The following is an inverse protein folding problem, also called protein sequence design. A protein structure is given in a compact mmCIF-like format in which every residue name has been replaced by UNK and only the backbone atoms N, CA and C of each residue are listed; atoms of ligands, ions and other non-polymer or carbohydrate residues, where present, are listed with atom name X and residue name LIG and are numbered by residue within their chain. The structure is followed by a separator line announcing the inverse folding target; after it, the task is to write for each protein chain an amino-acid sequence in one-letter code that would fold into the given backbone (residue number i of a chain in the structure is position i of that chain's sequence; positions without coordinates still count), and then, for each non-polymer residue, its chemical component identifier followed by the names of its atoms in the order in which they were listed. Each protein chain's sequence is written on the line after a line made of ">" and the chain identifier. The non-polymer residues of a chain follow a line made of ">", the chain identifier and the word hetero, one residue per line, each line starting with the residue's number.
data_IF_784356612487
#
_entry.id   IF_784356612487
#
_cell.length_a   1.000
_cell.length_b   1.000
_cell.length_c   1.000
_cell.angle_alpha   90.00
_cell.angle_beta   90.00
_cell.angle_gamma   90.00
#
_symmetry.space_group_name_H-M   'P 1'
#
loop_
_entity.id
_entity.type
_entity.pdbx_description
1 polymer ?
#
# COMPACT_ATOMS: atom_id res chain seq x y z
N UNK A 1 -8.77 19.63 -31.91
CA UNK A 1 -7.72 19.68 -31.05
C UNK A 1 -7.99 18.99 -29.81
N UNK A 2 -7.53 17.62 -29.47
CA UNK A 2 -7.33 17.33 -28.47
C UNK A 2 -6.31 17.78 -27.90
N UNK A 3 -6.61 18.76 -26.37
CA UNK A 3 -5.55 18.85 -25.77
C UNK A 3 -5.14 18.02 -24.71
N UNK A 4 -4.29 17.15 -25.05
CA UNK A 4 -3.60 16.19 -23.89
C UNK A 4 -3.14 16.69 -22.54
N UNK A 5 -4.18 16.48 -21.97
CA UNK A 5 -4.34 17.12 -20.52
C UNK A 5 -3.58 16.39 -19.67
N UNK A 6 -2.08 16.76 -19.49
CA UNK A 6 -1.09 16.10 -18.95
C UNK A 6 -1.66 16.04 -17.47
N UNK A 7 -2.59 15.32 -17.24
CA UNK A 7 -2.38 14.96 -16.22
C UNK A 7 -1.24 15.17 -14.77
N UNK A 8 -1.09 16.46 -14.68
CA UNK A 8 0.27 16.84 -13.74
C UNK A 8 0.34 16.47 -12.26
N UNK A 9 -0.55 15.21 -12.08
CA UNK A 9 -0.42 14.33 -11.38
C UNK A 9 1.13 13.20 -11.32
N UNK A 10 1.76 13.43 -9.95
CA UNK A 10 2.64 12.55 -9.96
C UNK A 10 2.41 10.67 -10.16
N UNK A 11 3.32 9.85 -10.63
CA UNK A 11 2.82 8.72 -10.05
C UNK A 11 2.21 7.98 -9.07
N UNK A 12 3.00 8.68 -8.33
CA UNK A 12 2.73 8.01 -6.85
C UNK A 12 0.80 8.88 -6.32
N UNK A 13 0.64 9.86 -6.87
CA UNK A 13 -1.26 10.63 -6.94
C UNK A 13 -1.80 9.35 -7.42
N UNK A 14 -1.66 9.15 -8.50
CA UNK A 14 -2.27 8.28 -9.25
C UNK A 14 -2.18 6.51 -8.55
N UNK A 15 -1.21 6.40 -8.43
CA UNK A 15 -1.43 5.02 -7.49
C UNK A 15 -2.07 5.30 -6.43
N UNK A 16 -2.20 6.50 -5.11
CA UNK A 16 -2.85 6.96 -3.90
C UNK A 16 -4.56 6.65 -4.60
N UNK A 17 -4.73 7.20 -5.63
CA UNK A 17 -6.14 7.10 -5.79
C UNK A 17 -7.01 6.03 -6.65
N UNK A 18 -5.55 5.29 -7.21
CA UNK A 18 -5.75 3.49 -7.70
C UNK A 18 -6.17 3.06 -5.96
N UNK A 19 -5.63 2.75 -5.07
CA UNK A 19 -5.46 2.24 -4.23
C UNK A 19 -6.98 2.29 -3.15
N UNK A 20 -7.18 3.46 -3.20
CA UNK A 20 -8.67 3.38 -2.60
C UNK A 20 -9.65 2.96 -3.46
N UNK A 21 -9.54 1.99 -4.54
CA UNK A 21 -10.47 0.74 -5.17
C UNK A 21 -10.16 -0.73 -4.88
N UNK A 22 -9.05 -0.87 -4.26
CA UNK A 22 -8.73 -1.93 -3.90
C UNK A 22 -9.39 -2.73 -2.62
N UNK A 23 -10.26 -4.09 -3.07
CA UNK A 23 -10.71 -4.53 -2.30
C UNK A 23 -9.82 -5.44 -0.85
N UNK A 24 -10.30 -5.32 0.17
CA UNK A 24 -9.84 -5.91 1.78
C UNK A 24 -10.04 -7.38 0.98
N UNK A 25 -8.66 -8.13 2.31
CA UNK A 25 -8.55 -9.54 2.36
C UNK A 25 -8.19 -10.18 0.76
N UNK A 26 -7.36 -9.56 -0.25
CA UNK A 26 -6.42 -10.28 -0.91
C UNK A 26 -4.87 -9.69 -0.81
N UNK A 27 -4.00 -10.76 -0.88
CA UNK A 27 -2.95 -10.50 -0.90
C UNK A 27 -2.05 -9.42 -1.85
N UNK A 28 -2.74 -9.06 -2.95
CA UNK A 28 -2.40 -8.00 -4.28
C UNK A 28 -2.51 -6.67 -3.82
N UNK A 29 -4.05 -6.30 -2.71
CA UNK A 29 -4.24 -5.05 -2.07
C UNK A 29 -3.53 -4.52 -0.88
N UNK A 30 -2.70 -6.00 -0.12
CA UNK A 30 -1.82 -5.41 1.03
C UNK A 30 -0.53 -5.30 0.73
N UNK A 31 -0.07 -5.94 -0.23
CA UNK A 31 1.26 -5.74 -0.96
C UNK A 31 1.33 -4.49 -1.42
N UNK A 32 0.13 -3.81 -2.54
CA UNK A 32 0.43 -2.45 -3.44
C UNK A 32 0.30 -1.33 -1.93
N UNK A 33 -0.54 -1.63 -1.02
CA UNK A 33 -0.83 -0.69 -0.18
C UNK A 33 0.60 -0.29 0.92
N UNK A 34 1.33 -1.91 1.14
CA UNK A 34 2.52 -1.59 1.55
C UNK A 34 3.62 -1.37 0.70
N UNK A 35 3.42 -1.27 -0.52
CA UNK A 35 4.42 -0.16 -1.20
C UNK A 35 3.97 1.09 -0.72
N UNK A 36 2.82 1.51 -1.17
CA UNK A 36 2.32 3.03 -1.30
C UNK A 36 3.19 3.65 -0.10
N UNK A 37 2.70 2.76 1.49
CA UNK A 37 3.36 3.47 2.73
C UNK A 37 4.67 3.51 2.44
N UNK A 38 5.25 2.85 2.14
CA UNK A 38 6.85 2.62 1.81
C UNK A 38 7.71 4.00 0.71
N UNK A 39 7.03 4.07 0.02
CA UNK A 39 6.57 5.37 -1.38
C UNK A 39 6.42 6.88 -0.52
N UNK A 40 5.48 6.43 0.26
CA UNK A 40 4.73 7.91 0.44
C UNK A 40 5.73 7.91 2.46
N UNK A 41 6.77 7.42 2.75
CA UNK A 41 7.63 7.66 3.83
C UNK A 41 7.73 9.10 4.06
N UNK A 42 7.58 9.70 5.25
CA UNK A 42 7.62 11.07 6.06
C UNK A 42 6.37 11.54 5.24
N UNK A 43 5.35 11.36 4.44
CA UNK A 43 3.85 12.05 4.47
C UNK A 43 3.28 11.23 5.50
N UNK A 44 1.79 11.86 6.00
CA UNK A 44 1.16 11.48 7.04
C UNK A 44 -0.18 10.27 6.64
N UNK A 45 0.51 10.54 5.30
CA UNK A 45 -0.42 9.43 4.33
C UNK A 45 -0.06 7.89 4.42
N UNK A 46 1.11 7.74 4.87
CA UNK A 46 1.94 6.30 5.21
C UNK A 46 1.43 5.97 6.07
N UNK A 47 1.19 6.40 7.34
CA UNK A 47 0.50 5.54 8.59
C UNK A 47 -0.97 5.09 8.00
N UNK A 48 -1.78 5.74 7.39
CA UNK A 48 -3.10 5.67 6.63
C UNK A 48 -3.39 4.58 5.79
N UNK A 49 -2.84 4.59 5.23
CA UNK A 49 -1.96 3.34 3.80
C UNK A 49 -1.51 2.15 4.76
N UNK A 50 -0.63 2.04 5.24
CA UNK A 50 0.08 1.06 6.36
C UNK A 50 -1.36 0.39 7.38
N UNK A 51 -2.16 1.02 7.94
CA UNK A 51 -3.15 0.95 8.95
C UNK A 51 -4.15 0.09 7.89
N UNK A 52 -3.86 0.27 6.31
CA UNK A 52 -5.11 -0.05 5.61
C UNK A 52 -4.37 -1.65 5.29
N UNK A 53 -3.11 -1.52 4.89
CA UNK A 53 -2.63 -2.72 4.63
C UNK A 53 -2.67 -3.63 5.71
N UNK A 54 -2.61 -3.43 6.85
CA UNK A 54 -2.66 -4.34 8.28
C UNK A 54 -3.71 -4.76 8.45
N UNK A 55 -5.09 -3.87 8.35
CA UNK A 55 -6.53 -4.39 8.34
C UNK A 55 -6.81 -5.06 6.95
N UNK A 56 -6.12 -5.26 5.38
CA UNK A 56 -6.38 -5.95 4.49
C UNK A 56 -6.14 -7.34 4.65
N UNK A 57 -4.66 -7.66 5.69
CA UNK A 57 -4.13 -9.01 5.91
C UNK A 57 -4.99 -9.44 7.44
N UNK A 58 -5.39 -9.13 7.98
CA UNK A 58 -6.29 -9.54 9.11
C UNK A 58 -7.33 -10.33 8.32
N UNK A 59 -7.69 -10.07 7.37
CA UNK A 59 -8.89 -10.89 6.33
C UNK A 59 -8.53 -11.97 5.67
N UNK A 60 -7.00 -12.37 5.25
CA UNK A 60 -6.35 -13.44 4.94
C UNK A 60 -6.41 -14.33 5.51
N UNK A 61 -6.53 -15.74 5.08
CA UNK A 61 -6.47 -16.88 5.79
C UNK A 61 -5.25 -17.84 6.58
N UNK A 62 -5.25 -18.00 7.63
CA UNK A 62 -4.13 -18.02 8.68
C UNK A 62 -3.44 -18.71 7.97
N UNK A 63 -1.86 -19.39 7.80
CA UNK A 63 -1.10 -20.04 7.61
C UNK A 63 -1.17 -20.74 5.81
N UNK A 64 -1.72 -19.75 4.95
CA UNK A 64 -1.84 -19.61 3.94
C UNK A 64 -0.38 -19.22 3.00
N UNK A 65 0.14 -19.49 2.32
CA UNK A 65 1.22 -18.81 1.15
C UNK A 65 1.32 -17.33 1.38
N UNK A 66 -0.11 -16.49 0.89
CA UNK A 66 -0.85 -15.21 0.68
C UNK A 66 -0.84 -14.75 1.65
N UNK A 67 -1.12 -14.92 3.22
CA UNK A 67 -1.19 -14.80 4.23
C UNK A 67 0.39 -14.68 5.14
N UNK A 68 1.78 -15.54 4.78
CA UNK A 68 2.86 -15.21 4.58
C UNK A 68 3.67 -14.03 4.29
N UNK A 69 2.95 -14.05 2.93
CA UNK A 69 4.12 -13.00 1.81
C UNK A 69 3.42 -11.46 2.91
N UNK A 70 2.34 -11.48 3.23
CA UNK A 70 1.35 -10.25 3.31
C UNK A 70 1.70 -9.97 4.61
N UNK A 71 2.11 -10.83 5.35
CA UNK A 71 2.82 -10.14 6.89
C UNK A 71 4.31 -9.69 6.25
N UNK A 72 5.12 -10.47 5.58
CA UNK A 72 6.59 -10.27 5.27
C UNK A 72 6.65 -8.86 4.88
N UNK A 73 5.93 -8.53 4.01
CA UNK A 73 5.40 -7.17 3.38
C UNK A 73 5.21 -6.14 4.52
N UNK A 74 3.80 -5.99 5.16
CA UNK A 74 3.80 -5.68 6.44
C UNK A 74 5.30 -5.52 7.42
N UNK A 75 5.58 -5.97 7.69
CA UNK A 75 7.01 -5.69 8.20
C UNK A 75 7.54 -5.34 7.36
N UNK A 76 8.17 -5.58 6.18
CA UNK A 76 8.68 -4.36 5.49
C UNK A 76 8.55 -3.02 5.53
N UNK A 77 7.28 -2.57 5.42
CA UNK A 77 6.64 -1.36 5.44
C UNK A 77 6.75 -0.73 6.64
N UNK A 78 6.14 -1.34 7.99
CA UNK A 78 6.61 -0.93 8.71
C UNK A 78 8.56 -0.28 9.29
N UNK A 79 9.38 -1.19 8.79
CA UNK A 79 10.56 -0.77 9.05
C UNK A 79 11.35 0.09 8.22
N UNK A 80 10.59 0.22 7.00
CA UNK A 80 11.25 1.45 5.85
C UNK A 80 10.30 2.79 6.38
N UNK A 81 9.22 2.89 6.57
CA UNK A 81 8.27 3.95 7.23
C UNK A 81 8.56 4.73 8.31
N UNK A 82 8.69 3.35 8.94
CA UNK A 82 9.56 3.80 10.54
C UNK A 82 10.94 4.88 10.52
N UNK A 83 11.78 4.72 9.32
CA UNK A 83 13.37 4.51 9.35
C UNK A 83 14.03 3.88 10.16
N UNK A 84 13.39 2.82 10.72
CA UNK A 84 14.38 1.90 11.37
C UNK A 84 15.29 1.37 10.62
N UNK A 85 15.95 1.78 10.67
CA UNK A 85 16.98 1.32 9.79
C UNK A 85 18.34 0.11 10.37
#
# INVERSE_FOLDING_TARGET
>A
MFARRQDGRTPLEKALEAASGLKPGSWASVEALSMLAIEAHGRPEAESLYASAVNAATDLKPGSWESVRALAWLARADRERSGQK
#
